data_IF_675840435458
#
_entry.id   IF_675840435458
#
_cell.length_a   1.000
_cell.length_b   1.000
_cell.length_c   1.000
_cell.angle_alpha   90.00
_cell.angle_beta   90.00
_cell.angle_gamma   90.00
#
_symmetry.space_group_name_H-M   'P 1'
#
loop_
_entity.id
_entity.type
_entity.pdbx_description
1 polymer ?
#
# COMPACT_ATOMS: atom_id res chain seq x y z
N UNK A 1 -18.19 -3.97 19.57
CA UNK A 1 -18.91 -4.89 19.11
C UNK A 1 -18.86 -5.36 17.52
N UNK A 2 -18.13 -6.18 16.67
CA UNK A 2 -18.34 -5.87 15.29
C UNK A 2 -19.54 -6.83 14.70
N UNK A 3 -19.89 -5.44 13.93
CA UNK A 3 -21.28 -5.70 13.36
C UNK A 3 -21.24 -6.96 12.61
N UNK A 4 -22.73 -7.59 13.07
CA UNK A 4 -23.23 -8.90 12.58
C UNK A 4 -22.86 -8.80 10.81
N UNK A 5 -22.21 -9.60 10.49
CA UNK A 5 -21.98 -9.91 9.27
C UNK A 5 -22.95 -10.78 8.42
N UNK A 6 -23.13 -10.07 7.16
CA UNK A 6 -24.07 -10.28 6.24
C UNK A 6 -23.30 -10.92 4.80
N UNK A 7 -23.13 -12.26 4.84
CA UNK A 7 -23.11 -13.39 3.73
C UNK A 7 -23.30 -13.08 2.72
N UNK A 8 -24.90 -11.91 2.06
CA UNK A 8 -24.59 -12.31 0.56
C UNK A 8 -24.58 -10.27 0.25
N UNK A 9 -24.32 -9.49 1.27
CA UNK A 9 -23.93 -8.20 0.79
C UNK A 9 -22.18 -8.34 0.77
N UNK A 10 -21.82 -9.47 1.64
CA UNK A 10 -20.00 -9.34 1.30
C UNK A 10 -20.03 -10.20 0.16
N UNK A 11 -20.92 -11.05 -0.48
CA UNK A 11 -20.99 -11.50 -1.28
C UNK A 11 -21.00 -10.32 -2.85
N UNK A 12 -22.44 -10.39 -2.98
CA UNK A 12 -22.50 -8.58 -3.77
C UNK A 12 -21.63 -7.76 -4.10
N UNK A 13 -20.70 -7.12 -2.69
CA UNK A 13 -19.73 -6.38 -2.86
C UNK A 13 -18.62 -7.36 -3.93
N UNK A 14 -18.00 -8.19 -3.33
CA UNK A 14 -17.41 -9.29 -4.36
C UNK A 14 -17.96 -9.38 -5.82
N UNK A 15 -18.61 -9.68 -6.32
CA UNK A 15 -19.56 -9.58 -7.46
C UNK A 15 -19.43 -8.33 -7.98
N UNK A 16 -19.18 -7.37 -7.17
CA UNK A 16 -19.61 -5.82 -7.96
C UNK A 16 -17.67 -5.29 -8.41
N UNK A 17 -17.12 -5.99 -7.33
CA UNK A 17 -15.71 -5.95 -8.10
C UNK A 17 -15.32 -6.58 -9.15
N UNK A 18 -15.56 -7.84 -9.05
CA UNK A 18 -15.57 -8.44 -9.95
C UNK A 18 -16.12 -7.88 -11.52
N UNK A 19 -17.26 -7.90 -11.45
CA UNK A 19 -17.80 -7.41 -12.61
C UNK A 19 -17.10 -5.94 -12.95
N UNK A 20 -16.53 -4.96 -12.05
CA UNK A 20 -16.06 -3.67 -12.03
C UNK A 20 -14.08 -4.04 -12.75
N UNK A 21 -13.72 -5.12 -11.80
CA UNK A 21 -12.40 -5.65 -12.84
C UNK A 21 -12.53 -5.99 -14.47
N UNK A 22 -13.60 -6.78 -14.59
CA UNK A 22 -14.05 -7.05 -16.01
C UNK A 22 -14.35 -6.16 -16.92
N UNK A 23 -14.99 -5.05 -16.30
CA UNK A 23 -15.26 -3.98 -17.46
C UNK A 23 -13.73 -3.24 -17.35
N UNK A 24 -13.09 -2.45 -16.60
CA UNK A 24 -12.02 -1.99 -16.71
C UNK A 24 -11.04 -2.81 -18.01
N UNK A 25 -11.01 -4.60 -17.84
CA UNK A 25 -9.76 -5.14 -18.61
C UNK A 25 -10.14 -4.84 -20.15
N UNK A 26 -11.18 -4.76 -20.16
CA UNK A 26 -11.72 -4.22 -21.50
C UNK A 26 -11.09 -2.68 -21.97
N UNK A 27 -11.05 -1.93 -21.53
CA UNK A 27 -10.20 -0.76 -21.81
C UNK A 27 -8.56 -0.77 -21.70
N UNK A 28 -8.08 -0.28 -22.36
CA UNK A 28 -6.38 -0.14 -22.13
C UNK A 28 -6.10 1.08 -21.25
N UNK A 29 -4.80 0.91 -20.58
CA UNK A 29 -4.21 1.80 -19.64
C UNK A 29 -4.69 3.18 -19.37
N UNK A 30 -4.33 3.92 -20.37
CA UNK A 30 -4.77 5.28 -21.02
C UNK A 30 -6.25 5.41 -20.63
N UNK A 31 -7.30 5.07 -20.81
CA UNK A 31 -8.73 4.96 -21.04
C UNK A 31 -8.92 5.03 -19.34
N UNK A 32 -8.31 4.00 -18.71
CA UNK A 32 -8.81 3.16 -17.70
C UNK A 32 -8.33 4.72 -16.31
N UNK A 33 -7.09 5.66 -16.92
CA UNK A 33 -6.50 6.42 -16.16
C UNK A 33 -7.29 7.83 -16.34
N UNK A 34 -7.67 7.69 -17.63
CA UNK A 34 -8.72 9.01 -17.76
C UNK A 34 -10.12 8.78 -16.84
N UNK A 35 -10.78 7.71 -16.61
CA UNK A 35 -11.96 7.36 -16.25
C UNK A 35 -11.33 7.74 -14.65
N UNK A 36 -10.42 7.04 -14.10
CA UNK A 36 -9.64 7.27 -12.42
C UNK A 36 -9.99 8.52 -12.56
N UNK A 37 -9.47 9.35 -13.25
CA UNK A 37 -9.25 10.92 -12.74
C UNK A 37 -10.91 11.78 -12.75
N UNK A 38 -11.71 11.06 -13.71
CA UNK A 38 -13.14 11.85 -13.48
C UNK A 38 -14.07 11.16 -12.10
N UNK A 39 -13.71 9.77 -11.78
CA UNK A 39 -13.95 9.23 -10.69
C UNK A 39 -13.48 9.75 -9.41
N UNK A 40 -12.34 10.22 -9.56
CA UNK A 40 -11.54 10.75 -8.22
C UNK A 40 -11.90 12.11 -8.06
N UNK A 41 -12.67 12.93 -8.90
CA UNK A 41 -12.97 14.45 -9.08
C UNK A 41 -14.25 14.40 -8.91
N UNK A 42 -15.18 13.52 -8.89
CA UNK A 42 -16.25 13.22 -8.41
C UNK A 42 -16.25 12.85 -7.12
N UNK A 43 -15.21 11.88 -6.38
CA UNK A 43 -15.32 11.45 -5.14
C UNK A 43 -14.61 11.91 -4.56
N UNK A 44 -14.17 13.65 -4.80
CA UNK A 44 -13.51 14.91 -4.18
C UNK A 44 -15.03 15.76 -3.54
N UNK A 45 -15.66 15.62 -4.28
CA UNK A 45 -17.05 16.24 -4.13
C UNK A 45 -18.31 15.88 -3.39
N UNK A 46 -17.93 14.30 -3.77
CA UNK A 46 -19.10 13.44 -2.78
C UNK A 46 -18.53 13.15 -1.51
N UNK A 47 -17.46 13.01 -1.10
CA UNK A 47 -17.04 12.54 -0.47
C UNK A 47 -16.36 13.47 0.53
N UNK A 48 -17.56 14.20 1.72
CA UNK A 48 -17.18 15.37 2.64
C UNK A 48 -16.54 14.97 3.66
N UNK A 49 -16.33 13.76 3.94
CA UNK A 49 -15.92 13.72 5.30
C UNK A 49 -14.10 13.42 5.13
N UNK A 50 -13.83 12.45 3.88
CA UNK A 50 -12.69 12.67 3.76
C UNK A 50 -11.96 13.39 3.16
N UNK A 51 -12.48 14.13 2.71
CA UNK A 51 -11.86 15.35 2.18
C UNK A 51 -12.21 16.75 3.00
N UNK A 52 -12.69 17.09 3.96
CA UNK A 52 -12.20 17.78 5.25
C UNK A 52 -11.14 17.07 5.96
N UNK A 53 -10.65 15.49 6.01
CA UNK A 53 -9.57 15.25 6.90
C UNK A 53 -8.68 15.59 6.11
N UNK A 54 -8.95 14.84 4.93
CA UNK A 54 -7.30 15.80 3.72
C UNK A 54 -7.00 16.56 3.91
N UNK A 55 -8.05 17.93 3.67
CA UNK A 55 -7.34 19.29 4.08
C UNK A 55 -6.91 19.34 5.39
N UNK A 56 -7.67 19.10 6.38
CA UNK A 56 -7.21 19.12 7.66
C UNK A 56 -5.55 18.83 7.74
N UNK A 57 -5.04 17.58 7.60
CA UNK A 57 -4.20 16.72 7.81
C UNK A 57 -2.99 17.64 7.26
N UNK A 58 -3.30 18.18 5.89
CA UNK A 58 -2.56 19.31 5.28
C UNK A 58 -2.17 20.88 5.78
N UNK A 59 -3.37 21.28 6.58
CA UNK A 59 -3.37 22.48 7.00
C UNK A 59 -2.36 22.38 8.10
N UNK A 60 -2.54 21.29 9.03
CA UNK A 60 -1.64 20.95 10.07
C UNK A 60 -0.11 20.56 10.04
N UNK A 61 -0.08 20.13 8.72
CA UNK A 61 1.56 19.74 8.51
C UNK A 61 2.48 20.45 7.12
N UNK A 62 1.40 21.59 6.79
CA UNK A 62 2.33 22.54 6.10
C UNK A 62 1.24 23.98 6.59
N UNK A 63 1.35 24.23 7.28
CA UNK A 63 1.16 25.93 7.52
C UNK A 63 0.95 26.99 7.00
N UNK A 64 1.90 27.08 6.50
CA UNK A 64 2.18 28.36 5.57
C UNK A 64 1.50 28.19 4.01
N UNK A 65 1.07 27.04 4.02
CA UNK A 65 0.21 27.07 2.64
C UNK A 65 -1.31 27.32 2.45
N UNK A 66 -1.24 28.41 1.16
CA UNK A 66 -2.72 28.74 0.93
C UNK A 66 -3.79 27.72 0.92
N UNK A 67 -4.87 28.25 0.95
CA UNK A 67 -5.96 27.10 0.88
C UNK A 67 -6.17 26.79 -0.45
N UNK A 68 -6.20 27.59 -1.75
CA UNK A 68 -5.89 27.15 -3.13
C UNK A 68 -5.18 25.89 -3.31
N UNK A 69 -3.85 25.76 -2.30
CA UNK A 69 -2.84 24.94 -2.84
C UNK A 69 -3.12 23.53 -1.91
N UNK A 70 -3.89 23.75 -0.18
CA UNK A 70 -4.41 22.88 0.03
C UNK A 70 -5.78 22.07 -0.85
N UNK A 71 -6.62 22.79 -1.38
CA UNK A 71 -7.51 22.15 -1.60
C UNK A 71 -6.99 20.90 -3.27
N UNK A 72 -5.46 22.06 -3.97
CA UNK A 72 -5.22 21.36 -5.26
C UNK A 72 -4.61 20.08 -4.91
N UNK A 73 -4.05 20.18 -3.63
CA UNK A 73 -3.56 18.98 -3.22
C UNK A 73 -3.95 17.26 -2.59
N UNK A 74 -5.09 18.42 -1.48
CA UNK A 74 -6.37 17.44 -0.97
C UNK A 74 -6.89 16.71 -2.11
N UNK A 75 -7.37 17.11 -3.06
CA UNK A 75 -8.30 16.69 -4.25
C UNK A 75 -6.94 15.83 -5.11
N UNK A 76 -5.56 16.08 -5.41
CA UNK A 76 -4.74 14.97 -6.22
C UNK A 76 -4.64 13.99 -4.98
N UNK A 77 -4.78 13.83 -4.18
CA UNK A 77 -4.29 13.09 -3.14
C UNK A 77 -5.52 11.98 -3.15
N UNK A 78 -6.64 12.62 -2.83
CA UNK A 78 -7.77 11.82 -3.00
C UNK A 78 -8.25 11.26 -4.11
N UNK A 79 -7.66 11.41 -5.10
CA UNK A 79 -7.68 11.12 -6.63
C UNK A 79 -6.56 9.69 -6.20
N UNK A 80 -5.65 10.15 -6.02
CA UNK A 80 -4.48 8.91 -5.62
C UNK A 80 -5.03 7.71 -5.20
N UNK A 81 -6.21 7.96 -4.54
CA UNK A 81 -6.68 6.71 -4.24
C UNK A 81 -7.21 5.82 -5.02
N UNK A 82 -8.28 6.57 -6.14
CA UNK A 82 -8.47 6.21 -7.10
C UNK A 82 -7.89 4.83 -7.62
N UNK A 83 -6.24 5.64 -8.37
CA UNK A 83 -5.55 5.41 -9.13
C UNK A 83 -4.83 4.35 -8.50
N UNK A 84 -4.48 4.14 -7.23
CA UNK A 84 -4.26 3.23 -6.24
C UNK A 84 -5.25 1.48 -6.18
N UNK A 85 -6.40 2.17 -6.50
CA UNK A 85 -7.58 1.02 -6.40
C UNK A 85 -7.69 0.23 -8.08
N UNK A 86 -7.47 1.33 -8.51
CA UNK A 86 -7.00 0.49 -10.70
C UNK A 86 -6.49 0.17 -10.52
N UNK A 87 -5.13 0.97 -9.98
CA UNK A 87 -3.68 -0.03 -10.44
C UNK A 87 -3.60 -1.42 -9.69
N UNK A 88 -3.90 -2.21 -8.89
CA UNK A 88 -3.98 -2.99 -8.03
C UNK A 88 -4.51 -4.08 -8.83
N UNK A 89 -5.81 -3.77 -9.33
CA UNK A 89 -6.80 -5.09 -10.08
C UNK A 89 -6.05 -4.99 -11.57
N UNK A 90 -5.01 -3.66 -12.03
CA UNK A 90 -4.67 -3.93 -13.26
C UNK A 90 -3.17 -4.88 -13.49
N UNK A 91 -2.37 -4.36 -12.17
CA UNK A 91 -0.60 -5.10 -12.14
C UNK A 91 -0.77 -6.35 -12.33
N UNK A 92 -2.07 -7.46 -11.87
CA UNK A 92 -1.58 -8.72 -12.15
C UNK A 92 -1.32 -8.64 -13.96
N UNK A 93 -1.79 -7.74 -15.37
CA UNK A 93 -1.54 -8.64 -15.83
C UNK A 93 -0.48 -7.73 -16.85
N UNK A 94 -0.22 -6.63 -16.27
CA UNK A 94 0.93 -5.60 -16.82
C UNK A 94 2.33 -5.88 -15.77
N UNK A 95 1.96 -6.55 -14.89
CA UNK A 95 3.34 -5.96 -14.03
C UNK A 95 3.93 -8.30 -14.11
N UNK A 96 3.93 -8.69 -15.53
CA UNK A 96 4.93 -10.11 -15.39
C UNK A 96 5.86 -9.99 -15.67
N UNK A 97 7.05 -11.07 -15.37
CA UNK A 97 8.36 -11.27 -15.69
C UNK A 97 8.66 -10.36 -17.29
N UNK A 98 7.91 -11.04 -18.39
CA UNK A 98 8.34 -10.59 -19.49
C UNK A 98 7.62 -9.02 -20.07
N UNK A 99 6.55 -7.85 -19.00
CA UNK A 99 6.18 -6.97 -19.52
C UNK A 99 6.82 -6.04 -18.51
N UNK A 100 6.76 -6.15 -17.35
CA UNK A 100 6.98 -4.76 -16.35
C UNK A 100 7.80 -3.99 -16.62
N UNK A 101 9.05 -3.85 -17.45
CA UNK A 101 9.55 -2.89 -17.46
C UNK A 101 8.70 -1.68 -18.63
N UNK A 102 7.93 -2.38 -19.46
CA UNK A 102 7.09 -1.45 -19.74
C UNK A 102 6.36 -0.54 -19.23
N UNK A 103 5.93 -0.76 -18.43
CA UNK A 103 5.41 0.46 -16.78
C UNK A 103 5.68 0.96 -15.95
N UNK A 104 6.61 -0.02 -15.93
CA UNK A 104 7.84 0.59 -14.65
C UNK A 104 9.14 0.75 -15.22
N UNK A 105 10.05 1.47 -14.53
CA UNK A 105 11.41 2.04 -13.67
C UNK A 105 11.46 2.38 -12.61
N UNK A 106 12.54 1.09 -12.60
CA UNK A 106 13.50 1.38 -10.71
C UNK A 106 14.49 2.21 -11.00
N UNK A 107 13.86 3.71 -11.07
CA UNK A 107 14.84 4.73 -10.92
C UNK A 107 15.65 4.63 -9.76
N UNK A 108 16.70 5.48 -10.10
CA UNK A 108 18.17 5.58 -8.84
C UNK A 108 17.68 4.53 -7.61
N UNK A 109 17.45 3.56 -8.46
CA UNK A 109 17.59 2.30 -6.55
C UNK A 109 18.70 1.25 -7.44
N UNK A 110 19.84 1.65 -8.35
CA UNK A 110 21.19 0.66 -8.35
C UNK A 110 21.94 0.27 -7.21
N UNK A 111 22.05 1.13 -6.64
CA UNK A 111 23.10 0.56 -4.88
C UNK A 111 21.82 -0.09 -3.83
N UNK A 112 20.67 -0.01 -4.01
CA UNK A 112 19.30 -0.78 -3.22
C UNK A 112 19.50 -2.10 -3.66
N UNK A 113 19.50 -2.37 -5.51
CA UNK A 113 19.61 -3.33 -6.26
C UNK A 113 20.85 -4.25 -5.70
N UNK A 114 21.80 -3.37 -5.57
CA UNK A 114 23.24 -4.29 -5.28
C UNK A 114 22.97 -4.53 -4.21
N UNK A 115 22.55 -4.19 -3.14
CA UNK A 115 22.55 -4.68 -1.87
C UNK A 115 21.55 -5.92 -1.75
N UNK A 116 20.44 -5.41 -2.22
CA UNK A 116 19.61 -6.65 -2.29
C UNK A 116 20.31 -8.11 -3.08
N UNK A 117 20.94 -7.90 -4.13
CA UNK A 117 21.37 -8.91 -5.28
C UNK A 117 22.61 -9.85 -4.06
N UNK A 118 23.14 -8.93 -2.94
CA UNK A 118 24.79 -9.53 -2.13
C UNK A 118 23.56 -10.32 -1.42
N UNK A 119 22.62 -9.85 -0.42
CA UNK A 119 21.39 -10.70 0.51
C UNK A 119 22.52 -11.00 1.68
N UNK A 120 23.88 -10.15 2.17
CA UNK A 120 24.43 -10.27 2.91
C UNK A 120 23.93 -10.91 4.32
N UNK A 121 22.78 -10.25 4.60
CA UNK A 121 22.09 -10.30 5.81
C UNK A 121 20.29 -9.92 5.27
N UNK A 122 20.28 -9.72 7.04
CA UNK A 122 18.63 -9.86 6.71
C UNK A 122 17.81 -7.93 6.49
N UNK A 123 16.69 -7.77 5.54
CA UNK A 123 16.62 -6.49 4.89
C UNK A 123 15.67 -6.04 5.71
N UNK A 124 15.24 -4.84 6.05
CA UNK A 124 13.63 -4.24 5.91
C UNK A 124 13.62 -3.34 5.46
N UNK A 125 12.83 -3.53 4.36
CA UNK A 125 11.94 -2.49 3.16
C UNK A 125 10.64 -1.71 3.69
N UNK A 126 11.21 -0.08 3.74
CA UNK A 126 10.39 0.95 4.68
C UNK A 126 9.61 1.77 4.05
N UNK A 127 8.28 1.79 3.68
CA UNK A 127 7.35 2.80 3.12
C UNK A 127 6.53 3.32 3.86
N UNK A 128 5.69 4.31 3.39
CA UNK A 128 4.33 4.79 4.19
C UNK A 128 3.09 4.57 3.01
N UNK A 129 1.78 4.52 3.47
CA UNK A 129 1.08 5.01 2.25
C UNK A 129 1.27 5.89 1.38
N UNK A 130 2.09 6.21 0.70
CA UNK A 130 2.78 7.21 -0.37
C UNK A 130 2.62 6.47 -1.62
N UNK A 131 2.79 6.75 -2.97
CA UNK A 131 2.76 6.87 -3.98
C UNK A 131 1.63 5.39 -4.40
N UNK A 132 2.31 4.62 -4.98
CA UNK A 132 1.47 3.14 -4.78
C UNK A 132 2.30 1.58 -4.06
N UNK A 133 2.32 1.46 -3.06
CA UNK A 133 3.09 0.77 -2.00
C UNK A 133 3.07 -0.87 -2.42
N UNK A 134 1.29 -0.82 -2.88
CA UNK A 134 0.83 -2.38 -3.82
C UNK A 134 1.58 -2.56 -5.05
N UNK A 135 1.79 -1.82 -6.06
CA UNK A 135 2.39 -1.92 -7.12
C UNK A 135 3.98 -2.55 -6.95
N UNK A 136 4.72 -1.70 -5.91
CA UNK A 136 6.21 -1.63 -5.31
C UNK A 136 6.22 -3.08 -4.91
N UNK A 137 5.38 -3.39 -4.04
CA UNK A 137 5.70 -4.84 -3.31
C UNK A 137 4.89 -5.78 -4.51
N UNK A 138 4.40 -5.62 -4.93
CA UNK A 138 4.16 -6.29 -6.09
C UNK A 138 4.98 -6.98 -7.62
N UNK A 139 5.66 -6.02 -8.06
CA UNK A 139 7.06 -5.92 -9.11
C UNK A 139 7.97 -6.40 -8.12
N UNK A 140 8.52 -6.09 -7.00
CA UNK A 140 9.54 -6.57 -6.24
C UNK A 140 9.64 -8.51 -6.19
N UNK A 141 8.09 -8.48 -5.68
CA UNK A 141 8.13 -10.21 -6.52
C UNK A 141 8.03 -10.74 -7.34
N UNK A 142 8.05 -10.29 -8.91
CA UNK A 142 7.74 -10.26 -9.80
C UNK A 142 9.01 -10.62 -10.15
N UNK A 143 10.01 -9.85 -9.99
CA UNK A 143 11.59 -9.26 -10.52
C UNK A 143 11.81 -10.50 -9.51
N UNK A 144 11.88 -11.44 -9.00
CA UNK A 144 12.70 -12.42 -7.86
C UNK A 144 12.98 -12.20 -6.72
N UNK A 145 12.59 -10.79 -6.37
CA UNK A 145 13.45 -10.86 -4.94
C UNK A 145 11.85 -11.18 -3.52
N UNK A 146 12.00 -11.24 -2.54
CA UNK A 146 11.38 -12.05 -1.40
C UNK A 146 10.76 -10.89 -1.03
N UNK A 147 9.70 -11.23 -1.09
CA UNK A 147 8.60 -9.71 -0.21
C UNK A 147 8.11 -10.28 0.87
N UNK A 148 8.10 -10.26 1.90
CA UNK A 148 7.32 -10.35 3.42
C UNK A 148 6.46 -9.26 3.84
N UNK A 149 5.11 -9.07 3.80
CA UNK A 149 4.64 -7.80 4.00
C UNK A 149 3.61 -8.10 5.08
N UNK A 150 3.54 -7.01 6.15
CA UNK A 150 2.86 -7.18 7.34
C UNK A 150 1.17 -6.94 6.76
N UNK A 151 0.53 -7.31 7.05
CA UNK A 151 -1.01 -6.78 6.94
C UNK A 151 -2.43 -7.49 7.06
N UNK A 152 -3.17 -6.70 7.81
CA UNK A 152 -4.42 -7.19 8.17
C UNK A 152 -5.54 -7.71 7.03
N UNK A 153 -6.57 -8.71 7.50
CA UNK A 153 -7.06 -9.19 6.53
C UNK A 153 -7.92 -8.29 6.13
N UNK A 154 -8.95 -8.25 4.98
CA UNK A 154 -10.12 -7.54 5.30
C UNK A 154 -11.05 -8.01 5.55
N UNK A 155 -12.06 -6.99 5.74
CA UNK A 155 -13.28 -7.99 6.93
C UNK A 155 -14.37 -8.69 6.01
N UNK A 156 -14.32 -8.32 4.41
CA UNK A 156 -15.25 -8.98 3.67
C UNK A 156 -13.70 -10.37 3.27
N UNK A 157 -14.51 -11.56 3.57
CA UNK A 157 -13.51 -12.56 3.20
C UNK A 157 -13.16 -13.14 1.70
N UNK A 158 -14.18 -12.56 0.76
CA UNK A 158 -14.32 -12.44 -0.85
C UNK A 158 -13.56 -12.06 -1.33
N UNK A 159 -13.30 -10.52 -0.89
CA UNK A 159 -12.70 -9.38 -1.26
C UNK A 159 -10.88 -10.21 -0.50
N UNK A 160 -10.86 -9.96 0.28
CA UNK A 160 -9.86 -10.79 1.07
C UNK A 160 -9.04 -11.92 -0.04
N UNK A 161 -9.51 -12.66 0.40
CA UNK A 161 -9.03 -14.26 -0.27
C UNK A 161 -8.83 -14.00 -2.26
N UNK A 162 -9.39 -13.19 -2.84
CA UNK A 162 -9.13 -12.45 -4.22
C UNK A 162 -8.01 -11.69 -4.02
N UNK A 163 -8.05 -10.44 -3.43
CA UNK A 163 -6.80 -9.26 -3.13
C UNK A 163 -5.58 -10.22 -2.23
N UNK A 164 -5.64 -11.14 -1.14
CA UNK A 164 -4.42 -12.08 -1.22
C UNK A 164 -3.97 -13.05 -2.62
N UNK A 165 -4.76 -13.63 -3.08
CA UNK A 165 -4.22 -14.41 -4.53
C UNK A 165 -3.90 -13.70 -5.30
N UNK A 166 -3.65 -12.20 -5.75
CA UNK A 166 -3.12 -11.03 -6.32
C UNK A 166 -1.77 -11.20 -5.81
N UNK A 167 -1.94 -11.18 -4.68
CA UNK A 167 -0.46 -10.02 -3.94
C UNK A 167 0.28 -11.43 -3.85
N UNK A 168 0.14 -12.97 -3.80
CA UNK A 168 0.76 -13.70 -3.68
C UNK A 168 1.20 -14.25 -4.98
N UNK A 169 0.44 -13.91 -5.85
CA UNK A 169 0.57 -14.56 -7.53
C UNK A 169 2.12 -14.81 -7.39
N UNK A 170 2.68 -13.68 -7.57
CA UNK A 170 4.37 -13.54 -8.03
C UNK A 170 5.44 -13.65 -6.45
N UNK A 171 4.51 -14.46 -5.55
CA UNK A 171 5.78 -14.91 -4.35
C UNK A 171 5.78 -13.78 -3.24
N UNK A 172 4.82 -12.85 -3.44
CA UNK A 172 5.00 -12.51 -2.32
C UNK A 172 3.98 -13.06 -1.57
N UNK A 173 4.47 -12.88 0.35
CA UNK A 173 4.31 -13.64 1.42
C UNK A 173 3.48 -12.50 2.45
N UNK A 174 1.98 -12.97 3.06
CA UNK A 174 1.77 -11.38 3.74
C UNK A 174 1.42 -12.52 4.99
N UNK A 175 2.13 -11.84 5.94
CA UNK A 175 2.07 -12.20 7.34
C UNK A 175 0.32 -11.62 8.23
N UNK A 176 0.59 -12.40 9.19
CA UNK A 176 -0.55 -11.88 10.12
C UNK A 176 0.20 -10.69 10.62
N UNK A 177 -0.25 -9.66 11.05
CA UNK A 177 -0.14 -9.03 12.24
C UNK A 177 -0.05 -9.85 13.82
N UNK A 178 -0.42 -10.90 14.21
CA UNK A 178 -0.24 -11.61 15.05
C UNK A 178 0.71 -12.36 14.78
N UNK A 179 1.70 -12.44 15.61
CA UNK A 179 2.94 -13.64 15.09
C UNK A 179 4.16 -12.87 14.18
N UNK A 180 3.61 -11.71 13.97
CA UNK A 180 4.67 -11.00 12.86
C UNK A 180 5.77 -10.59 13.26
N UNK A 181 6.03 -10.42 14.35
CA UNK A 181 7.23 -10.32 15.06
C UNK A 181 8.90 -10.96 15.32
N UNK A 182 7.72 -11.98 15.61
CA UNK A 182 8.45 -13.86 15.44
C UNK A 182 8.89 -14.14 14.00
N UNK A 183 8.00 -14.16 12.88
CA UNK A 183 7.95 -14.60 11.89
C UNK A 183 9.26 -13.69 11.25
N UNK A 184 9.00 -12.23 11.77
CA UNK A 184 9.97 -11.12 11.09
C UNK A 184 11.37 -11.35 11.39
N UNK A 185 11.93 -11.82 12.77
CA UNK A 185 12.99 -12.10 13.28
C UNK A 185 13.68 -13.39 12.32
N UNK A 186 12.80 -14.39 12.30
CA UNK A 186 13.33 -15.68 11.40
C UNK A 186 13.46 -15.27 10.04
N UNK A 187 12.57 -14.14 9.29
CA UNK A 187 13.31 -14.28 8.18
C UNK A 187 14.56 -13.28 8.13
N UNK A 188 14.49 -12.34 8.79
CA UNK A 188 15.60 -11.57 8.75
C UNK A 188 17.28 -12.32 9.43
N UNK A 189 16.99 -13.30 10.49
CA UNK A 189 18.00 -14.10 10.56
C UNK A 189 18.55 -14.76 9.39
N UNK A 190 17.51 -15.48 8.32
CA UNK A 190 17.82 -15.98 7.43
C UNK A 190 18.33 -15.80 5.98
N UNK A 191 18.51 -14.23 6.30
CA UNK A 191 19.10 -13.00 5.41
C UNK A 191 17.92 -12.52 4.58
N UNK A 192 16.69 -13.38 4.83
CA UNK A 192 15.41 -12.48 3.84
C UNK A 192 14.78 -11.06 4.18
N UNK A 193 14.15 -10.65 3.76
CA UNK A 193 13.77 -8.96 3.63
C UNK A 193 12.07 -8.85 4.30
N UNK A 194 11.95 -7.84 5.35
CA UNK A 194 10.85 -8.04 5.25
C UNK A 194 10.45 -6.35 5.41
N UNK A 195 8.82 -6.12 4.77
CA UNK A 195 8.58 -4.91 4.22
C UNK A 195 7.36 -4.49 5.52
N UNK A 196 7.57 -3.44 5.83
CA UNK A 196 6.43 -2.37 6.49
C UNK A 196 6.24 -1.45 5.70
N UNK A 197 4.70 -0.94 6.01
CA UNK A 197 3.69 0.39 5.58
C UNK A 197 4.00 1.11 7.02
N UNK A 198 4.76 2.42 7.52
CA UNK A 198 4.73 2.59 8.89
C UNK A 198 4.85 4.25 9.38
N UNK A 199 3.82 4.70 8.55
CA UNK A 199 3.03 5.91 9.06
C UNK A 199 1.18 5.97 9.24
N UNK A 200 1.04 5.05 9.64
CA UNK A 200 0.03 4.63 10.75
C UNK A 200 -0.04 4.80 12.19
N UNK A 201 -1.22 5.44 12.75
CA UNK A 201 -0.89 5.36 14.17
C UNK A 201 -0.64 4.03 14.93
N UNK A 202 0.14 4.00 15.84
CA UNK A 202 0.60 2.75 16.91
C UNK A 202 -0.14 2.64 18.08
N UNK A 203 -0.96 3.81 18.30
CA UNK A 203 -1.95 4.00 19.12
C UNK A 203 -1.20 4.03 20.57
N UNK A 204 -1.60 3.94 21.89
CA UNK A 204 -0.56 4.45 22.91
C UNK A 204 0.04 3.70 23.43
N UNK A 205 0.52 2.38 22.95
CA UNK A 205 1.71 1.95 23.23
C UNK A 205 3.37 2.56 22.20
N UNK A 206 3.00 2.70 21.30
CA UNK A 206 3.47 3.18 20.29
C UNK A 206 4.60 4.51 20.83
N UNK A 207 6.11 4.43 20.18
CA UNK A 207 7.02 5.84 20.23
C UNK A 207 6.48 7.04 20.16
N UNK A 208 6.43 8.37 20.58
CA UNK A 208 6.07 9.36 20.12
C UNK A 208 7.44 10.31 19.70
N UNK A 209 7.52 10.33 18.30
CA UNK A 209 8.05 11.07 17.44
C UNK A 209 7.89 12.57 16.79
N UNK A 210 8.50 13.12 16.43
CA UNK A 210 7.94 14.27 15.75
C UNK A 210 7.93 14.24 14.42
N UNK A 211 6.61 14.19 13.65
CA UNK A 211 6.25 14.29 12.57
C UNK A 211 5.10 15.86 12.00
N UNK A 212 5.91 16.38 11.39
CA UNK A 212 5.76 17.41 10.46
C UNK A 212 5.59 18.52 11.45
N UNK A 213 6.57 18.25 12.39
CA UNK A 213 6.73 19.64 14.03
C UNK A 213 5.93 19.40 15.39
N UNK A 214 4.90 17.83 15.03
CA UNK A 214 3.87 17.14 16.16
C UNK A 214 4.40 15.88 16.44
N UNK A 215 4.08 15.60 17.53
CA UNK A 215 3.91 14.31 18.11
C UNK A 215 3.15 13.29 17.08
N UNK A 216 3.11 12.49 16.25
CA UNK A 216 2.59 11.45 16.21
C UNK A 216 3.38 9.26 16.89
N UNK A 217 2.55 8.85 17.05
CA UNK A 217 2.98 7.80 17.92
C UNK A 217 3.36 7.06 16.29
N UNK A 218 4.12 6.22 16.42
CA UNK A 218 5.02 5.57 15.55
C UNK A 218 5.52 3.96 16.03
N UNK A 219 5.28 3.12 15.21
CA UNK A 219 5.73 1.91 15.63
C UNK A 219 7.23 1.73 16.05
N UNK A 220 7.86 1.17 17.53
CA UNK A 220 9.20 1.34 17.47
C UNK A 220 9.96 0.11 17.39
N UNK A 221 8.77 -1.10 16.99
CA UNK A 221 9.20 -2.54 16.84
C UNK A 221 10.03 -2.85 15.06
N UNK A 222 10.06 -1.65 14.37
CA UNK A 222 10.87 -1.83 13.53
C UNK A 222 12.21 -1.19 13.91
N UNK A 223 12.79 -0.32 14.15
CA UNK A 223 13.80 0.21 14.66
C UNK A 223 14.48 -0.87 15.67
N UNK A 224 13.68 -1.66 16.54
CA UNK A 224 14.14 -2.46 17.10
C UNK A 224 14.55 -3.96 16.32
N UNK A 225 13.94 -4.35 15.51
CA UNK A 225 13.97 -5.27 14.35
C UNK A 225 15.14 -4.63 13.86
N UNK A 226 15.25 -3.61 13.87
CA UNK A 226 16.82 -3.07 12.56
C UNK A 226 18.10 -3.27 13.79
N UNK A 227 18.34 -2.46 14.96
CA UNK A 227 19.20 -2.62 15.58
C UNK A 227 19.47 -4.21 16.24
N UNK A 228 18.26 -5.25 15.88
CA UNK A 228 19.17 -6.49 16.69
C UNK A 228 19.82 -7.43 15.47
N UNK A 229 19.26 -6.67 14.22
CA UNK A 229 19.80 -7.60 12.96
C UNK A 229 21.16 -6.49 12.46
N UNK A 230 21.24 -5.86 13.12
CA UNK A 230 22.68 -5.19 12.56
C UNK A 230 23.96 -5.59 12.34
#
# INVERSE_FOLDING_TARGET
>A
MAKPRNKFVDYLQYLGLRLFEMFIKMFGVEANYVMAFHMGNVLFYLDHRHRRRAKEHLRRSFPDWDEKRIRKVAKASMRNVVYLGLEVLLTPDLVTPAKWRQYLALAHQKENIRQLLRQERGAIYLTGHFGNWEVIGYTMATVGFPVYAVARPLDNPYLNEHILGVRQRNGMTVLDKKGATEQADDILDNCGAVSFIADQDAGRKGCFVDFFGRKASTYKSIALLAMRHE
#
